data_IF_333410201206
#
_entry.id   IF_333410201206
#
_cell.length_a   1.000
_cell.length_b   1.000
_cell.length_c   1.000
_cell.angle_alpha   90.00
_cell.angle_beta   90.00
_cell.angle_gamma   90.00
#
_symmetry.space_group_name_H-M   'P 1'
#
loop_
_entity.id
_entity.type
_entity.pdbx_description
1 polymer ?
#
# COMPACT_ATOMS: atom_id res chain seq x y z
N UNK A 1 -12.41 13.02 -38.83
CA UNK A 1 -12.48 12.32 -37.75
C UNK A 1 -11.67 13.04 -36.83
N UNK A 2 -12.32 13.79 -35.87
CA UNK A 2 -11.57 14.60 -34.65
C UNK A 2 -11.16 13.56 -33.72
N UNK A 3 -10.16 13.32 -33.98
CA UNK A 3 -10.03 12.46 -32.11
C UNK A 3 -9.93 13.91 -31.28
N UNK A 4 -10.92 13.48 -30.32
CA UNK A 4 -10.95 14.38 -29.15
C UNK A 4 -9.72 13.71 -27.98
N UNK A 5 -8.95 14.18 -27.89
CA UNK A 5 -8.04 14.08 -26.48
C UNK A 5 -8.97 13.44 -25.50
N UNK A 6 -8.51 12.46 -24.47
CA UNK A 6 -9.19 12.21 -23.50
C UNK A 6 -8.97 13.53 -22.75
N UNK A 7 -9.81 13.69 -21.89
CA UNK A 7 -10.21 15.25 -21.18
C UNK A 7 -8.52 14.77 -20.21
N UNK A 8 -8.19 15.33 -19.54
CA UNK A 8 -6.74 15.83 -18.41
C UNK A 8 -7.56 15.29 -17.52
N UNK A 9 -7.22 14.11 -16.92
CA UNK A 9 -7.70 13.61 -15.89
C UNK A 9 -7.04 15.04 -14.70
N UNK A 10 -7.99 15.45 -14.07
CA UNK A 10 -7.37 16.56 -13.16
C UNK A 10 -7.26 15.84 -11.87
N UNK A 11 -6.20 15.73 -11.59
CA UNK A 11 -5.91 15.35 -10.02
C UNK A 11 -6.13 16.18 -9.32
N UNK A 12 -7.64 16.06 -8.62
CA UNK A 12 -7.89 17.10 -7.51
C UNK A 12 -7.27 16.84 -5.87
N UNK A 13 -6.37 17.83 -5.95
CA UNK A 13 -5.08 17.35 -4.69
C UNK A 13 -6.09 18.02 -3.64
N UNK A 14 -6.87 17.44 -3.00
CA UNK A 14 -7.54 18.04 -1.25
C UNK A 14 -7.05 17.37 -0.44
N UNK A 15 -6.05 18.12 0.00
CA UNK A 15 -5.20 18.24 1.41
C UNK A 15 -6.55 18.15 2.44
N UNK A 16 -7.02 17.46 3.45
CA UNK A 16 -7.67 17.18 4.62
C UNK A 16 -6.37 17.34 5.47
N UNK A 17 -6.22 18.49 5.76
CA UNK A 17 -4.72 18.63 6.98
C UNK A 17 -5.97 18.56 8.61
N UNK A 18 -5.96 17.04 9.09
CA UNK A 18 -6.90 16.91 10.16
C UNK A 18 -5.35 17.18 11.14
N UNK A 19 -5.46 18.45 11.23
CA UNK A 19 -3.95 18.45 12.54
C UNK A 19 -5.02 18.94 13.62
N UNK A 20 -6.00 17.68 14.12
CA UNK A 20 -6.58 18.10 16.16
C UNK A 20 -5.53 17.83 16.52
N UNK A 21 -5.22 18.36 17.27
CA UNK A 21 -4.04 18.48 18.28
C UNK A 21 -4.14 18.09 19.82
N UNK A 22 -3.93 16.52 19.58
CA UNK A 22 -3.87 15.44 19.97
C UNK A 22 -3.55 14.27 19.24
N UNK A 23 -2.22 14.27 19.82
CA UNK A 23 -1.19 12.28 19.53
C UNK A 23 -1.51 12.11 18.09
N UNK A 24 -2.14 11.92 17.64
CA UNK A 24 -2.26 11.59 16.01
C UNK A 24 -1.38 12.26 15.08
N UNK A 25 -0.59 11.51 14.32
CA UNK A 25 -0.06 12.28 13.73
C UNK A 25 -0.69 12.66 12.14
N UNK A 26 -0.49 13.87 11.54
CA UNK A 26 -0.92 14.78 10.48
C UNK A 26 -0.93 13.30 9.33
N UNK A 27 -2.12 13.11 9.17
CA UNK A 27 -2.70 12.49 7.83
C UNK A 27 -3.10 13.73 6.94
N UNK A 28 -2.18 12.79 5.35
CA UNK A 28 -2.77 13.83 4.03
C UNK A 28 -3.49 12.92 3.02
N UNK A 29 -4.56 13.22 2.86
CA UNK A 29 -5.14 12.32 2.19
C UNK A 29 -5.39 13.37 0.35
N UNK A 30 -4.88 12.31 -0.51
CA UNK A 30 -4.72 12.78 -2.36
C UNK A 30 -5.69 11.80 -2.82
N UNK A 31 -6.69 12.49 -3.40
CA UNK A 31 -7.90 11.81 -3.65
C UNK A 31 -7.37 11.43 -5.73
N UNK A 32 -7.20 10.52 -5.95
CA UNK A 32 -7.39 10.29 -7.33
C UNK A 32 -8.59 10.03 -8.15
N UNK A 33 -9.10 11.04 -9.00
CA UNK A 33 -10.56 10.83 -9.42
C UNK A 33 -10.03 9.93 -10.76
N UNK A 34 -10.80 8.94 -11.07
CA UNK A 34 -10.60 7.94 -12.49
C UNK A 34 -11.63 7.48 -12.42
N UNK A 35 -13.82 8.83 -11.69
CA UNK A 35 -14.54 8.19 -12.16
C UNK A 35 -14.75 6.97 -11.38
N UNK A 36 -15.06 5.70 -11.88
CA UNK A 36 -15.55 4.38 -11.26
C UNK A 36 -14.02 3.67 -10.92
N UNK A 37 -13.07 3.86 -11.03
CA UNK A 37 -11.67 3.43 -10.23
C UNK A 37 -11.18 4.56 -9.73
N UNK A 38 -11.80 5.53 -8.86
CA UNK A 38 -11.14 6.52 -8.34
C UNK A 38 -10.77 5.86 -7.00
N UNK A 39 -9.82 6.27 -6.41
CA UNK A 39 -9.25 5.70 -5.17
C UNK A 39 -7.97 7.21 -4.11
N UNK A 40 -8.28 6.77 -2.74
CA UNK A 40 -7.34 8.12 -2.02
C UNK A 40 -6.21 7.50 -2.00
N UNK A 41 -5.11 8.25 -1.95
CA UNK A 41 -3.67 8.31 -1.45
C UNK A 41 -3.42 8.38 -0.13
N UNK A 42 -3.37 7.74 1.14
CA UNK A 42 -2.90 8.48 2.24
C UNK A 42 -1.92 7.83 2.83
N UNK A 43 -1.34 9.58 2.98
CA UNK A 43 0.22 9.79 3.71
C UNK A 43 0.18 10.21 5.78
N UNK A 44 0.69 9.19 6.35
CA UNK A 44 0.83 9.12 7.44
C UNK A 44 1.84 8.43 8.41
N UNK A 45 2.47 8.87 9.65
CA UNK A 45 2.68 8.04 10.26
C UNK A 45 1.94 6.96 10.87
N UNK A 46 2.45 5.84 10.85
CA UNK A 46 2.02 4.66 12.00
C UNK A 46 1.06 3.70 10.91
N UNK A 47 0.76 3.96 9.78
CA UNK A 47 -0.27 3.09 8.69
C UNK A 47 -0.13 1.82 8.70
N UNK A 48 1.00 1.82 8.44
CA UNK A 48 1.97 0.10 8.26
C UNK A 48 1.22 -0.63 9.66
N UNK A 49 1.83 -0.57 10.77
CA UNK A 49 0.96 -1.17 12.06
C UNK A 49 -0.47 -0.92 12.69
N UNK A 50 -1.21 0.01 12.52
CA UNK A 50 -2.52 0.25 12.45
C UNK A 50 -3.80 -0.97 11.42
N UNK A 51 -4.27 -1.38 11.86
CA UNK A 51 -5.22 -2.54 11.75
C UNK A 51 -6.29 -1.84 10.43
N UNK A 52 -6.75 -0.97 10.76
CA UNK A 52 -7.33 0.29 10.42
C UNK A 52 -7.27 0.49 8.89
N UNK A 53 -6.17 0.51 8.93
CA UNK A 53 -5.57 0.49 7.39
C UNK A 53 -6.33 -0.18 6.30
N UNK A 54 -6.14 -1.58 6.44
CA UNK A 54 -6.02 -2.56 5.67
C UNK A 54 -7.84 -2.73 5.75
N UNK A 55 -8.68 -1.90 6.74
CA UNK A 55 -10.09 -2.65 6.87
C UNK A 55 -10.70 -2.62 5.27
N UNK A 56 -10.09 -1.83 4.47
CA UNK A 56 -11.11 -1.79 2.93
C UNK A 56 -10.24 -2.95 1.93
N UNK A 57 -9.51 -3.71 2.60
CA UNK A 57 -9.17 -4.49 1.66
C UNK A 57 -9.64 -5.88 1.59
N UNK A 58 -9.67 -6.67 0.31
CA UNK A 58 -10.63 -7.35 -0.05
C UNK A 58 -10.66 -8.46 1.06
N UNK A 59 -12.10 -9.13 1.64
CA UNK A 59 -11.34 -10.38 3.15
C UNK A 59 -11.14 -11.81 2.32
N UNK A 60 -9.67 -12.56 2.05
CA UNK A 60 -9.32 -13.61 2.37
C UNK A 60 -8.92 -14.25 3.17
N UNK A 61 -8.18 -15.74 2.93
CA UNK A 61 -7.80 -16.24 4.60
C UNK A 61 -6.38 -15.55 3.92
N UNK A 62 -5.45 -15.65 2.86
CA UNK A 62 -4.22 -15.45 3.27
C UNK A 62 -4.11 -14.25 2.83
N UNK A 63 -3.11 -13.19 3.22
CA UNK A 63 -2.41 -12.14 3.01
C UNK A 63 -0.54 -12.62 2.68
N UNK A 64 0.11 -11.45 1.26
CA UNK A 64 1.20 -12.05 0.92
C UNK A 64 1.96 -10.30 1.50
N UNK A 65 2.89 -10.41 2.16
CA UNK A 65 3.90 -9.34 1.79
C UNK A 65 5.25 -9.65 1.18
N UNK A 66 5.73 -8.71 0.54
CA UNK A 66 6.54 -8.93 -0.57
C UNK A 66 7.18 -7.28 -0.36
N UNK A 67 8.55 -7.76 -0.07
CA UNK A 67 9.79 -6.90 0.02
C UNK A 67 11.26 -7.32 0.06
N UNK A 68 11.84 -6.49 0.66
CA UNK A 68 13.46 -6.96 -0.18
C UNK A 68 14.06 -7.32 1.53
N UNK A 69 14.94 -7.12 1.43
CA UNK A 69 15.94 -7.71 2.45
C UNK A 69 16.38 -6.65 3.53
N UNK A 70 16.39 -4.97 2.73
CA UNK A 70 16.87 -3.99 3.17
C UNK A 70 15.44 -3.63 4.51
N UNK A 71 14.13 -3.86 3.75
CA UNK A 71 13.14 -3.07 4.63
C UNK A 71 12.23 -4.19 5.36
N UNK A 72 12.79 -5.61 4.81
CA UNK A 72 11.95 -6.80 5.87
C UNK A 72 12.37 -6.22 7.22
N UNK A 73 13.47 -5.79 7.61
CA UNK A 73 13.84 -5.91 9.20
C UNK A 73 13.18 -4.44 10.08
N UNK A 74 12.78 -3.70 8.91
CA UNK A 74 12.66 -2.39 9.75
C UNK A 74 11.18 -2.30 9.71
N UNK A 75 10.23 -2.81 8.78
CA UNK A 75 8.63 -2.54 9.04
C UNK A 75 7.87 -4.11 8.73
N UNK A 76 8.82 -5.42 8.53
CA UNK A 76 7.78 -6.36 8.11
C UNK A 76 7.41 -7.12 9.30
N UNK A 77 7.74 -7.14 10.06
CA UNK A 77 6.79 -7.92 11.73
C UNK A 77 5.64 -6.91 12.30
N UNK A 78 5.86 -5.23 11.61
CA UNK A 78 4.76 -4.51 12.42
C UNK A 78 3.58 -4.59 11.41
N UNK A 79 3.82 -4.80 9.78
CA UNK A 79 2.48 -4.82 8.98
C UNK A 79 2.44 -6.32 9.26
N UNK A 80 3.02 -7.57 9.55
CA UNK A 80 2.56 -8.57 9.67
C UNK A 80 1.56 -9.17 10.81
N UNK A 81 1.93 -8.17 12.22
CA UNK A 81 1.24 -8.20 13.15
C UNK A 81 -0.02 -7.40 12.54
N UNK A 82 -0.28 -6.35 12.26
CA UNK A 82 -1.24 -6.03 11.44
C UNK A 82 -2.35 -6.57 11.19
N UNK A 83 -1.95 -7.10 9.60
CA UNK A 83 -2.41 -8.20 8.77
C UNK A 83 -3.08 -9.20 9.48
N UNK A 84 -2.81 -9.99 10.57
CA UNK A 84 -2.69 -10.82 11.37
C UNK A 84 -4.31 -10.84 11.96
N UNK A 85 -4.73 -9.79 11.88
CA UNK A 85 -5.92 -9.75 12.38
C UNK A 85 -7.21 -9.54 11.57
N UNK A 86 -6.67 -9.59 10.38
CA UNK A 86 -7.78 -9.79 9.62
C UNK A 86 -7.65 -10.93 8.53
N UNK A 87 -5.93 -11.29 8.56
CA UNK A 87 -6.42 -12.44 7.69
C UNK A 87 -5.52 -13.85 8.59
N UNK A 88 -6.01 -15.35 8.25
CA UNK A 88 -5.99 -16.16 8.37
C UNK A 88 -4.24 -16.84 8.51
N UNK A 89 -3.50 -16.18 7.33
CA UNK A 89 -2.06 -16.35 7.19
C UNK A 89 -1.80 -15.78 6.65
N UNK A 90 -0.46 -15.05 6.74
CA UNK A 90 0.15 -13.95 6.62
C UNK A 90 1.99 -14.46 6.03
N UNK A 91 1.96 -14.41 5.00
CA UNK A 91 3.49 -15.23 4.28
C UNK A 91 4.20 -14.26 4.26
N UNK A 92 5.69 -14.04 4.33
CA UNK A 92 6.42 -12.90 4.37
C UNK A 92 7.94 -13.62 3.35
N UNK A 93 7.74 -12.65 2.15
CA UNK A 93 8.92 -12.82 0.78
C UNK A 93 9.78 -11.67 0.60
N UNK A 94 11.10 -11.44 1.03
CA UNK A 94 11.79 -10.75 1.32
C UNK A 94 13.07 -11.06 0.07
N UNK A 95 12.54 -10.48 -0.94
CA UNK A 95 13.72 -10.11 -2.39
C UNK A 95 14.98 -9.41 -1.61
N UNK A 96 15.68 -10.04 -2.77
CA UNK A 96 17.30 -8.89 -2.83
C UNK A 96 16.81 -7.50 -3.16
N UNK A 97 17.82 -7.04 -2.96
CA UNK A 97 17.74 -5.42 -2.76
C UNK A 97 18.48 -5.12 -3.92
N UNK A 98 17.82 -4.16 -4.56
CA UNK A 98 18.69 -3.26 -5.87
C UNK A 98 17.64 -3.90 -7.35
N UNK A 99 17.98 -3.41 -8.07
CA UNK A 99 17.48 -2.79 -9.38
C UNK A 99 17.53 -3.71 -10.27
N UNK A 100 19.02 -4.40 -10.01
CA UNK A 100 19.41 -5.76 -10.92
C UNK A 100 18.48 -7.14 -10.53
N UNK A 101 17.92 -7.18 -9.62
CA UNK A 101 16.82 -8.17 -9.04
C UNK A 101 16.13 -8.17 -9.71
N UNK A 102 15.48 -6.84 -10.28
CA UNK A 102 14.22 -7.16 -11.03
C UNK A 102 13.95 -7.67 -11.97
N UNK A 103 14.11 -8.89 -12.05
CA UNK A 103 14.27 -10.06 -13.17
C UNK A 103 12.71 -11.04 -13.10
N UNK A 104 12.80 -11.94 -13.76
CA UNK A 104 11.99 -13.23 -14.31
C UNK A 104 12.05 -14.11 -12.76
N UNK A 105 13.65 -14.05 -12.62
CA UNK A 105 14.13 -15.55 -11.59
C UNK A 105 13.57 -15.09 -10.37
N UNK A 106 13.90 -13.51 -10.13
CA UNK A 106 13.47 -12.84 -8.66
C UNK A 106 11.74 -12.80 -8.40
N UNK A 107 10.88 -12.75 -9.50
CA UNK A 107 9.38 -12.26 -9.76
C UNK A 107 9.28 -14.18 -9.56
N UNK A 108 9.75 -15.37 -9.60
CA UNK A 108 9.36 -16.87 -9.75
C UNK A 108 9.20 -16.95 -7.72
N UNK A 109 10.18 -16.61 -7.37
CA UNK A 109 10.06 -16.67 -5.57
C UNK A 109 8.63 -16.00 -5.03
N UNK A 110 8.32 -15.32 -6.09
CA UNK A 110 7.01 -14.51 -5.11
C UNK A 110 6.09 -15.62 -5.35
N UNK A 111 5.65 -16.03 -6.95
CA UNK A 111 5.10 -17.37 -7.06
C UNK A 111 5.16 -18.27 -6.64
N UNK A 112 5.94 -19.24 -6.09
CA UNK A 112 6.94 -20.04 -4.94
C UNK A 112 6.49 -20.35 -3.98
N UNK A 113 5.96 -18.55 -3.23
CA UNK A 113 5.25 -18.61 -1.93
C UNK A 113 3.84 -19.08 -1.61
#
# INVERSE_FOLDING_TARGET
MSIHPAPAQSISLRTREDCTATILPCSQTVDIDLAERSYPITIAAGLLSNPATYATLPKAAVALIVTNTTVAPLYADALRAALALNYAQVHLVALPDGEEHKNWQTMNLIFDA
#
